data_IF_088897781793
#
_entry.id   IF_088897781793
#
_cell.length_a   1.000
_cell.length_b   1.000
_cell.length_c   1.000
_cell.angle_alpha   90.00
_cell.angle_beta   90.00
_cell.angle_gamma   90.00
#
_symmetry.space_group_name_H-M   'P 1'
#
loop_
_entity.id
_entity.type
_entity.pdbx_description
1 polymer ?
#
# COMPACT_ATOMS: atom_id res chain seq x y z
N UNK A 1 18.32 35.42 27.09
CA UNK A 1 18.16 35.93 25.96
C UNK A 1 17.17 37.09 25.52
N UNK A 2 18.02 38.15 24.61
CA UNK A 2 17.73 39.34 24.27
C UNK A 2 15.63 39.59 24.22
N UNK A 3 15.13 40.65 24.40
CA UNK A 3 13.68 40.66 23.53
C UNK A 3 13.94 40.48 22.24
N UNK A 4 14.97 41.32 21.33
CA UNK A 4 15.12 41.24 20.11
C UNK A 4 15.37 39.21 19.69
N UNK A 5 16.40 38.82 20.42
CA UNK A 5 15.95 37.94 20.01
C UNK A 5 14.93 36.49 20.53
N UNK A 6 14.10 37.09 21.44
CA UNK A 6 12.81 36.21 21.59
C UNK A 6 11.70 36.32 20.51
N UNK A 7 11.88 37.17 20.18
CA UNK A 7 10.81 37.67 19.13
C UNK A 7 11.46 36.88 17.80
N UNK A 8 12.80 37.28 17.39
CA UNK A 8 12.60 36.87 16.21
C UNK A 8 12.60 35.04 16.22
N UNK A 9 12.81 34.47 17.40
CA UNK A 9 12.78 32.89 17.75
C UNK A 9 10.91 32.68 17.65
N UNK A 10 10.49 33.42 18.34
CA UNK A 10 9.01 33.42 18.32
C UNK A 10 8.28 33.78 16.83
N UNK A 11 8.51 34.54 16.24
CA UNK A 11 7.90 34.61 15.02
C UNK A 11 8.80 33.48 14.33
N UNK A 12 9.62 32.87 14.34
CA UNK A 12 10.29 31.52 13.77
C UNK A 12 9.22 29.95 14.24
N UNK A 13 9.17 29.72 15.01
CA UNK A 13 7.93 29.13 16.02
C UNK A 13 6.74 29.51 15.27
N UNK A 14 6.24 30.71 15.06
CA UNK A 14 4.80 30.71 14.90
C UNK A 14 4.81 30.31 13.25
N UNK A 15 5.61 30.58 12.58
CA UNK A 15 5.98 30.49 10.69
C UNK A 15 5.89 28.98 10.57
N UNK A 16 7.00 28.30 11.48
CA UNK A 16 6.92 26.68 11.15
C UNK A 16 5.44 25.90 11.87
N UNK A 17 4.78 26.49 12.76
CA UNK A 17 3.78 25.95 13.27
C UNK A 17 2.45 26.30 11.68
N UNK A 18 2.54 27.59 11.45
CA UNK A 18 1.55 27.71 10.50
C UNK A 18 1.82 26.81 9.33
N UNK A 19 3.16 26.77 8.85
CA UNK A 19 3.19 25.67 7.63
C UNK A 19 3.01 23.87 7.82
N UNK A 20 3.17 23.69 9.05
CA UNK A 20 3.21 22.47 9.69
C UNK A 20 1.23 22.12 9.79
N UNK A 21 0.79 23.32 9.70
CA UNK A 21 -0.75 23.29 10.10
C UNK A 21 -1.54 23.61 8.40
N UNK A 22 -1.20 24.03 7.44
CA UNK A 22 -1.00 24.15 6.09
C UNK A 22 -0.73 22.89 5.34
N UNK A 23 0.30 21.96 5.27
CA UNK A 23 0.51 20.79 5.01
C UNK A 23 -0.10 19.82 5.57
N UNK A 24 -0.99 19.57 7.05
CA UNK A 24 -1.78 18.72 7.34
C UNK A 24 -3.21 19.25 6.51
N UNK A 25 -3.42 20.19 6.40
CA UNK A 25 -4.72 20.45 5.48
C UNK A 25 -4.64 19.86 4.53
N UNK A 26 -3.70 20.20 3.30
CA UNK A 26 -3.10 19.87 2.32
C UNK A 26 -3.41 18.25 2.09
N UNK A 27 -2.55 17.95 3.08
CA UNK A 27 -2.08 16.49 2.91
C UNK A 27 -4.06 15.54 3.64
N UNK A 28 -5.01 16.13 4.35
CA UNK A 28 -6.24 15.84 4.02
C UNK A 28 -7.18 15.64 2.97
N UNK A 29 -7.02 17.11 2.63
CA UNK A 29 -7.77 17.26 1.32
C UNK A 29 -6.96 16.12 0.40
N UNK A 30 -5.96 15.99 0.27
CA UNK A 30 -5.39 15.12 -1.01
C UNK A 30 -6.06 13.37 -0.77
N UNK A 31 -6.08 13.43 0.10
CA UNK A 31 -6.46 11.91 1.12
C UNK A 31 -8.20 11.86 0.91
N UNK A 32 -8.85 12.88 0.62
CA UNK A 32 -10.35 12.90 0.51
C UNK A 32 -10.46 12.66 -0.85
N UNK A 33 -9.79 13.40 -1.54
CA UNK A 33 -9.71 13.78 -3.41
C UNK A 33 -8.65 11.91 -3.81
N UNK A 34 -8.39 11.65 -3.31
CA UNK A 34 -7.44 10.55 -3.49
C UNK A 34 -8.74 9.00 -3.53
N UNK A 35 -9.35 9.25 -2.54
CA UNK A 35 -10.35 8.26 -1.90
C UNK A 35 -12.14 8.48 -3.02
N UNK A 36 -12.16 9.82 -3.07
CA UNK A 36 -13.47 10.19 -4.25
C UNK A 36 -12.77 9.91 -5.75
N UNK A 37 -11.94 10.07 -6.04
CA UNK A 37 -11.42 9.60 -7.65
C UNK A 37 -11.52 8.02 -7.56
N UNK A 38 -11.07 7.48 -6.86
CA UNK A 38 -11.32 6.06 -6.54
C UNK A 38 -12.26 5.12 -6.74
N UNK A 39 -13.80 5.97 -5.95
CA UNK A 39 -14.78 5.38 -6.42
C UNK A 39 -15.43 5.86 -7.28
N UNK A 40 -14.77 6.78 -8.04
CA UNK A 40 -15.48 6.99 -9.55
C UNK A 40 -14.70 6.42 -10.81
N UNK A 41 -13.52 5.47 -10.01
CA UNK A 41 -12.74 4.77 -11.45
C UNK A 41 -13.26 3.93 -11.57
N UNK A 42 -13.69 3.26 -10.40
CA UNK A 42 -14.71 1.56 -10.27
C UNK A 42 -16.18 2.16 -10.64
N UNK A 43 -16.79 0.74 -11.60
CA UNK A 43 -18.13 0.43 -11.55
C UNK A 43 -18.91 0.60 -10.18
N UNK A 44 -20.24 1.23 -9.85
CA UNK A 44 -21.21 0.74 -9.01
C UNK A 44 -20.93 -0.96 -9.24
N UNK A 45 -21.72 -1.46 -7.79
CA UNK A 45 -22.56 -2.87 -8.54
C UNK A 45 -23.66 -2.58 -9.61
N UNK A 46 -23.16 -3.91 -10.44
CA UNK A 46 -24.63 -4.14 -11.26
C UNK A 46 -23.95 -2.88 -12.69
N UNK A 47 -22.86 -2.49 -12.84
CA UNK A 47 -22.76 -1.20 -13.58
C UNK A 47 -21.28 -1.45 -14.18
N UNK A 48 -21.06 -1.88 -15.40
CA UNK A 48 -19.53 -2.08 -15.80
C UNK A 48 -18.99 -0.88 -16.39
N UNK A 49 -19.61 0.52 -16.74
CA UNK A 49 -19.15 1.87 -16.78
C UNK A 49 -19.06 2.79 -15.67
N UNK A 50 -17.66 2.91 -15.20
CA UNK A 50 -17.32 3.74 -13.88
C UNK A 50 -18.27 5.20 -14.41
N UNK A 51 -18.06 5.88 -13.51
CA UNK A 51 -18.09 7.89 -13.99
C UNK A 51 -17.24 8.32 -14.21
N UNK A 52 -16.13 8.06 -13.98
CA UNK A 52 -14.85 8.92 -14.04
C UNK A 52 -13.77 7.84 -15.13
N UNK A 53 -13.18 7.73 -16.09
CA UNK A 53 -11.81 6.80 -16.53
C UNK A 53 -11.13 8.11 -17.29
N UNK A 54 -9.85 7.51 -17.51
CA UNK A 54 -9.02 7.90 -17.77
C UNK A 54 -8.51 8.14 -19.85
N UNK A 55 -8.42 9.06 -19.99
CA UNK A 55 -8.68 9.23 -21.25
C UNK A 55 -7.62 7.98 -22.30
N UNK A 56 -8.72 7.71 -23.09
CA UNK A 56 -8.01 6.50 -23.76
C UNK A 56 -8.71 5.11 -22.87
N UNK A 57 -9.04 5.26 -21.81
CA UNK A 57 -9.76 3.71 -21.32
C UNK A 57 -11.68 3.59 -21.42
N UNK A 58 -11.92 3.80 -22.81
CA UNK A 58 -13.59 3.88 -22.76
C UNK A 58 -14.01 2.57 -22.93
N UNK A 59 -13.62 1.07 -22.62
CA UNK A 59 -13.80 -0.02 -22.99
C UNK A 59 -14.74 -0.23 -21.39
N UNK A 60 -15.88 -1.22 -21.69
CA UNK A 60 -16.29 -1.39 -20.11
C UNK A 60 -15.36 -2.56 -19.20
N UNK A 61 -15.46 -2.73 -18.09
CA UNK A 61 -15.29 -3.12 -16.87
C UNK A 61 -15.70 -4.98 -17.20
N UNK A 62 -14.39 -5.53 -17.06
CA UNK A 62 -15.06 -7.17 -17.38
C UNK A 62 -14.84 -7.43 -15.76
N UNK A 63 -15.16 -8.53 -15.35
CA UNK A 63 -14.91 -9.10 -14.28
C UNK A 63 -13.95 -10.13 -14.74
N UNK A 64 -12.75 -10.55 -14.29
CA UNK A 64 -11.77 -11.44 -14.55
C UNK A 64 -11.30 -12.08 -13.16
N UNK A 65 -11.02 -13.40 -13.49
CA UNK A 65 -10.52 -14.29 -11.90
C UNK A 65 -9.08 -13.67 -11.89
N UNK A 66 -8.61 -13.47 -10.40
CA UNK A 66 -7.70 -12.85 -10.09
C UNK A 66 -6.61 -14.16 -10.70
N UNK A 67 -6.50 -15.42 -10.22
CA UNK A 67 -6.01 -16.30 -11.25
C UNK A 67 -5.82 -16.30 -12.27
N UNK A 68 -6.27 -15.62 -13.16
CA UNK A 68 -6.21 -15.25 -14.57
C UNK A 68 -5.51 -14.29 -15.02
N UNK A 69 -5.07 -13.24 -14.06
CA UNK A 69 -4.18 -12.38 -14.25
C UNK A 69 -3.21 -11.87 -13.18
N UNK A 70 -3.07 -13.12 -12.64
CA UNK A 70 -1.93 -12.83 -11.35
C UNK A 70 -1.42 -14.07 -11.33
N UNK A 71 -0.12 -14.68 -10.53
CA UNK A 71 0.14 -15.92 -9.90
C UNK A 71 -0.06 -15.67 -8.48
N UNK A 72 -0.74 -16.85 -7.73
CA UNK A 72 -0.87 -16.68 -6.95
C UNK A 72 -0.26 -17.88 -5.65
N UNK A 73 0.56 -17.69 -4.59
CA UNK A 73 1.59 -18.82 -4.36
C UNK A 73 1.31 -18.08 -2.75
N UNK A 74 2.05 -19.71 -2.07
CA UNK A 74 1.90 -19.31 -0.28
C UNK A 74 3.08 -19.62 -0.11
N UNK A 75 3.81 -18.95 1.41
CA UNK A 75 5.41 -18.87 1.56
C UNK A 75 5.53 -20.64 1.88
N UNK A 76 6.37 -20.65 2.69
CA UNK A 76 7.32 -21.75 3.40
C UNK A 76 7.21 -21.69 4.42
N UNK A 77 7.59 -20.32 5.24
CA UNK A 77 8.06 -19.87 6.52
C UNK A 77 6.85 -20.12 7.35
N UNK A 78 7.79 -20.01 8.67
CA UNK A 78 6.83 -19.67 9.86
C UNK A 78 7.62 -18.60 10.71
N UNK A 79 6.66 -17.97 12.04
CA UNK A 79 7.31 -16.63 12.30
C UNK A 79 8.68 -16.71 13.01
N UNK A 80 9.11 -18.54 13.71
CA UNK A 80 10.29 -18.25 14.31
C UNK A 80 11.30 -18.81 13.53
N UNK A 81 11.12 -18.09 11.72
CA UNK A 81 12.18 -18.08 10.97
C UNK A 81 12.58 -16.86 11.18
N UNK A 82 11.62 -16.09 11.65
CA UNK A 82 12.44 -14.18 11.58
C UNK A 82 13.74 -13.79 12.52
N UNK A 83 14.16 -12.78 11.93
CA UNK A 83 15.67 -12.12 12.73
C UNK A 83 15.71 -11.17 13.23
N UNK A 84 15.94 -10.55 14.62
CA UNK A 84 15.65 -9.27 14.60
C UNK A 84 16.17 -8.31 14.03
N UNK A 85 17.97 -8.37 13.13
CA UNK A 85 18.51 -7.93 12.67
C UNK A 85 18.44 -8.35 10.87
N UNK A 86 17.42 -8.97 10.56
CA UNK A 86 17.68 -9.78 9.11
C UNK A 86 17.48 -8.87 8.57
N UNK A 87 18.35 -9.23 6.91
CA UNK A 87 18.69 -8.22 6.09
C UNK A 87 17.27 -8.05 5.23
N UNK A 88 16.61 -8.72 5.03
CA UNK A 88 15.17 -9.12 3.97
C UNK A 88 14.06 -8.90 5.08
N UNK A 89 12.76 -7.58 4.63
CA UNK A 89 11.51 -7.92 5.11
C UNK A 89 10.77 -9.41 4.79
N UNK A 90 10.40 -9.81 5.70
CA UNK A 90 9.51 -10.93 6.35
C UNK A 90 8.12 -10.71 6.77
N UNK A 91 7.15 -10.98 5.88
CA UNK A 91 5.66 -10.53 5.92
C UNK A 91 4.84 -11.60 6.33
N UNK A 92 4.09 -11.53 7.36
CA UNK A 92 3.43 -12.19 8.27
C UNK A 92 2.11 -11.51 8.66
N UNK A 93 1.34 -12.81 9.27
CA UNK A 93 -0.27 -12.64 8.90
C UNK A 93 -0.42 -11.53 9.82
N UNK A 94 -0.29 -10.45 9.95
CA UNK A 94 0.02 -9.23 10.47
C UNK A 94 0.20 -7.94 9.76
N UNK A 95 0.36 -6.85 10.03
CA UNK A 95 0.71 -5.61 9.69
C UNK A 95 1.97 -5.40 9.84
N UNK A 96 2.49 -5.90 11.00
CA UNK A 96 3.91 -5.64 11.52
C UNK A 96 4.37 -6.42 9.97
N UNK A 97 5.90 -5.88 9.58
CA UNK A 97 6.90 -6.63 9.09
C UNK A 97 8.22 -7.41 9.80
N UNK A 98 8.64 -8.34 9.89
CA UNK A 98 9.84 -8.78 10.60
C UNK A 98 10.89 -8.66 9.78
N UNK A 99 12.10 -9.13 9.99
CA UNK A 99 12.65 -8.98 9.11
C UNK A 99 13.18 -11.11 9.14
N UNK A 100 14.24 -11.40 8.11
CA UNK A 100 14.51 -12.41 7.93
C UNK A 100 16.11 -12.59 7.18
N UNK A 101 16.95 -13.18 7.34
CA UNK A 101 18.69 -13.17 6.22
C UNK A 101 18.52 -13.67 5.08
N UNK A 102 16.97 -14.54 4.52
CA UNK A 102 17.38 -15.58 3.09
C UNK A 102 15.81 -14.78 2.69
N UNK A 103 15.51 -14.68 1.42
CA UNK A 103 14.39 -14.57 0.64
C UNK A 103 14.24 -15.04 -0.47
N UNK A 104 12.54 -15.12 -0.33
CA UNK A 104 12.30 -16.48 -1.61
C UNK A 104 11.11 -15.82 -2.95
N UNK A 105 11.45 -14.80 -2.84
CA UNK A 105 11.41 -13.87 -4.10
C UNK A 105 11.89 -12.50 -4.09
N UNK A 106 12.00 -12.09 -5.63
CA UNK A 106 12.34 -10.90 -5.92
C UNK A 106 11.71 -10.09 -6.59
N UNK A 107 10.63 -9.13 -6.61
CA UNK A 107 9.85 -8.51 -7.94
C UNK A 107 8.67 -7.89 -6.77
N UNK A 108 7.89 -7.15 -7.57
CA UNK A 108 6.18 -6.65 -7.02
C UNK A 108 5.77 -7.87 -7.09
N UNK A 109 5.01 -7.75 -5.53
CA UNK A 109 3.64 -8.65 -5.19
C UNK A 109 2.83 -7.67 -3.62
N UNK A 110 1.69 -8.30 -4.23
CA UNK A 110 0.21 -7.74 -3.23
C UNK A 110 0.91 -9.11 -2.43
N UNK A 111 0.89 -8.79 -0.64
CA UNK A 111 0.84 -9.78 0.35
C UNK A 111 -0.77 -9.94 1.33
N UNK A 112 -1.18 -10.99 0.99
CA UNK A 112 -2.34 -10.78 1.85
C UNK A 112 -2.44 -12.02 2.93
N UNK A 113 -2.23 -11.92 4.33
CA UNK A 113 -2.66 -13.24 5.04
C UNK A 113 -4.22 -13.99 4.47
N UNK A 114 -3.73 -15.11 4.59
CA UNK A 114 -4.95 -16.16 4.40
C UNK A 114 -5.85 -16.54 5.68
N UNK A 115 -6.05 -16.15 6.56
CA UNK A 115 -6.47 -16.62 7.68
C UNK A 115 -7.23 -15.07 8.76
N UNK A 116 -8.35 -14.38 8.87
CA UNK A 116 -9.18 -14.04 9.85
C UNK A 116 -9.25 -12.46 9.34
N UNK A 117 -8.52 -11.81 8.23
CA UNK A 117 -8.57 -10.47 8.02
C UNK A 117 -8.10 -10.61 6.77
N UNK A 118 -8.79 -11.09 6.00
CA UNK A 118 -8.67 -11.46 4.08
C UNK A 118 -9.16 -9.86 3.93
N UNK A 119 -8.48 -8.80 3.02
CA UNK A 119 -8.75 -7.53 2.68
C UNK A 119 -8.64 -6.47 3.46
N UNK A 120 -8.26 -6.88 4.74
CA UNK A 120 -8.02 -5.46 5.76
C UNK A 120 -6.47 -5.60 5.68
N UNK A 121 -5.68 -6.22 5.96
CA UNK A 121 -4.11 -6.24 5.94
C UNK A 121 -3.85 -6.66 4.71
N UNK A 122 -3.15 -6.04 3.67
CA UNK A 122 -2.55 -6.21 2.82
C UNK A 122 -0.97 -5.23 2.82
N UNK A 123 -0.21 -5.83 2.15
CA UNK A 123 1.46 -5.56 2.08
C UNK A 123 1.69 -5.19 0.43
N UNK A 124 2.04 -3.99 -0.12
CA UNK A 124 2.50 -3.83 -1.28
C UNK A 124 3.92 -3.42 -1.17
N UNK A 125 4.74 -4.40 -2.08
CA UNK A 125 6.21 -4.74 -2.12
C UNK A 125 6.75 -4.94 -3.12
N UNK A 126 7.86 -4.06 -3.73
CA UNK A 126 8.80 -4.40 -4.70
C UNK A 126 10.26 -4.68 -4.30
N UNK A 127 10.82 -6.03 -4.73
CA UNK A 127 12.28 -5.69 -4.12
C UNK A 127 12.21 -7.97 -4.14
N UNK A 128 13.04 -7.82 -3.00
CA UNK A 128 13.58 -9.16 -2.18
C UNK A 128 12.89 -8.97 -0.71
N UNK A 129 12.58 -10.32 -0.76
CA UNK A 129 11.56 -10.62 0.48
C UNK A 129 11.14 -11.86 0.85
N UNK A 130 10.75 -12.60 2.01
CA UNK A 130 10.69 -13.74 2.28
C UNK A 130 8.64 -13.95 3.36
N UNK A 131 8.34 -14.78 2.97
CA UNK A 131 6.87 -14.59 3.57
C UNK A 131 6.11 -15.90 4.04
N UNK A 132 5.23 -15.65 5.45
CA UNK A 132 5.04 -16.61 6.04
C UNK A 132 3.55 -17.81 5.18
N UNK A 133 3.92 -18.77 5.59
CA UNK A 133 3.17 -20.34 4.98
C UNK A 133 2.03 -20.33 4.69
N UNK A 134 1.10 -18.75 5.48
CA UNK A 134 -0.13 -18.68 5.43
C UNK A 134 -0.43 -17.02 4.92
N UNK A 135 0.70 -16.78 4.34
CA UNK A 135 0.45 -15.17 3.29
C UNK A 135 0.05 -15.87 1.60
N UNK A 136 -0.49 -15.34 1.42
CA UNK A 136 -0.59 -15.18 -0.01
C UNK A 136 0.00 -14.05 -0.56
N UNK A 137 1.19 -14.68 -1.91
CA UNK A 137 1.47 -14.05 -2.26
C UNK A 137 0.96 -13.42 -3.73
N UNK A 138 0.97 -12.46 -4.33
CA UNK A 138 0.47 -12.51 -5.31
C UNK A 138 1.22 -11.44 -6.27
N UNK A 139 1.56 -12.21 -7.69
CA UNK A 139 2.66 -11.65 -8.15
C UNK A 139 2.49 -11.38 -9.52
N UNK A 140 3.46 -11.59 -10.45
CA UNK A 140 3.21 -12.15 -11.96
C UNK A 140 2.22 -11.24 -12.71
N UNK A 141 1.70 -10.07 -12.34
CA UNK A 141 0.71 -9.21 -12.82
C UNK A 141 0.31 -9.08 -14.61
N UNK A 142 -0.57 -9.67 -15.33
CA UNK A 142 -0.64 -9.72 -16.66
C UNK A 142 -1.98 -8.81 -16.87
N UNK A 143 -1.52 -7.99 -17.91
CA UNK A 143 -2.27 -7.15 -18.73
C UNK A 143 -3.04 -5.75 -17.00
N UNK A 144 -2.43 -5.80 -15.98
CA UNK A 144 -2.54 -5.04 -15.51
C UNK A 144 -2.29 -4.69 -14.33
N UNK A 145 -2.40 -3.31 -13.95
CA UNK A 145 -1.31 -2.26 -12.19
C UNK A 145 -2.16 -3.21 -11.28
N UNK A 146 -0.44 -3.67 -10.44
CA UNK A 146 -0.82 -4.12 -9.24
C UNK A 146 -1.70 -3.02 -8.19
N UNK A 147 -1.45 -1.72 -8.49
CA UNK A 147 -2.14 -0.87 -7.62
C UNK A 147 -3.40 -0.54 -7.81
N UNK A 148 -4.17 -1.73 -9.01
CA UNK A 148 -5.81 -1.11 -9.21
C UNK A 148 -6.22 -2.44 -9.25
N UNK A 149 -5.96 -3.66 -8.88
CA UNK A 149 -6.09 -5.01 -8.48
C UNK A 149 -7.12 -4.90 -7.18
#
# INVERSE_FOLDING_TARGET
>A
PTLPEQEAIGTFFSTLDRQITLHQRKLDTLKEQKKTYLKLLFPAKGQTKPALRFQGFEDDWEEVKLGEVADIKTGSRDVQDAVENGEYPFFIRSEEVLKINTYSYDGEAILIPGEGRLGEIFHYVEGKFDYHQRVYKISDFKYCNALFI
#
